data_IF_224847459942
#
_entry.id   IF_224847459942
#
_cell.length_a   1.000
_cell.length_b   1.000
_cell.length_c   1.000
_cell.angle_alpha   90.00
_cell.angle_beta   90.00
_cell.angle_gamma   90.00
#
_symmetry.space_group_name_H-M   'P 1'
#
loop_
_entity.id
_entity.type
_entity.pdbx_description
1 polymer ?
#
# COMPACT_ATOMS: atom_id res chain seq x y z
N UNK A 1 -8.12 -3.85 -3.58
CA UNK A 1 -7.18 -3.13 -2.81
C UNK A 1 -7.51 -2.87 -1.80
N UNK A 2 -8.98 -2.30 -0.96
CA UNK A 2 -8.77 -2.16 0.31
C UNK A 2 -8.30 -3.37 1.33
N UNK A 3 -9.12 -5.00 0.83
CA UNK A 3 -8.97 -6.41 1.12
C UNK A 3 -7.69 -6.70 1.16
N UNK A 4 -6.94 -6.03 0.99
CA UNK A 4 -5.47 -7.19 0.63
C UNK A 4 -4.82 -6.19 1.52
N UNK A 5 -5.20 -4.54 1.78
CA UNK A 5 -4.26 -4.42 3.13
C UNK A 5 -4.57 -4.51 4.06
N UNK A 6 -5.79 -4.68 4.21
CA UNK A 6 -6.28 -5.47 5.64
C UNK A 6 -6.30 -6.44 6.35
N UNK A 7 -5.90 -7.87 4.82
CA UNK A 7 -5.65 -8.88 5.34
C UNK A 7 -3.28 -8.63 5.51
N UNK A 8 -2.86 -8.01 5.15
CA UNK A 8 -1.60 -8.05 5.50
C UNK A 8 -1.75 -7.46 6.60
N UNK A 9 -2.44 -6.23 7.05
CA UNK A 9 -2.57 -5.46 8.29
C UNK A 9 -2.66 -6.24 9.27
N UNK A 10 -3.54 -7.08 9.47
CA UNK A 10 -4.54 -8.03 10.15
C UNK A 10 -2.78 -8.84 10.73
N UNK A 11 -2.82 -10.10 9.65
CA UNK A 11 -1.43 -10.40 9.49
C UNK A 11 0.01 -10.07 10.33
N UNK A 12 -0.02 -9.12 10.29
CA UNK A 12 1.18 -8.21 10.55
C UNK A 12 0.77 -7.49 12.30
N UNK A 13 -0.28 -7.04 12.22
CA UNK A 13 -0.82 -6.98 13.93
C UNK A 13 -1.01 -7.74 14.62
N UNK A 14 -1.79 -9.29 13.91
CA UNK A 14 -1.46 -10.58 14.74
C UNK A 14 -0.03 -10.93 15.36
N UNK A 15 1.41 -10.74 14.49
CA UNK A 15 2.74 -11.31 14.59
C UNK A 15 2.89 -10.46 15.69
N UNK A 16 2.15 -9.35 16.11
CA UNK A 16 3.20 -7.91 17.12
C UNK A 16 2.35 -8.15 18.42
N UNK A 17 3.61 -8.39 19.39
CA UNK A 17 3.20 -8.92 20.49
C UNK A 17 2.81 -7.34 21.68
N UNK A 18 3.74 -5.86 20.75
CA UNK A 18 3.46 -4.54 21.27
C UNK A 18 3.30 -3.90 20.70
N UNK A 19 2.14 -2.37 20.65
CA UNK A 19 1.80 -1.43 20.22
C UNK A 19 1.98 -0.24 20.60
N UNK A 20 2.45 0.67 19.88
CA UNK A 20 2.60 2.08 20.84
C UNK A 20 1.87 3.51 20.11
N UNK A 21 1.67 4.46 20.49
CA UNK A 21 0.52 5.48 20.22
C UNK A 21 0.95 6.11 18.66
N UNK A 22 2.36 6.28 18.31
CA UNK A 22 2.98 6.23 16.79
C UNK A 22 2.37 4.95 16.32
N UNK A 23 2.54 4.11 16.84
CA UNK A 23 1.97 2.54 15.65
C UNK A 23 0.81 3.08 15.23
N UNK A 24 -0.24 3.46 16.35
CA UNK A 24 -1.60 3.64 16.16
C UNK A 24 -2.12 4.64 14.83
N UNK A 25 -1.24 6.16 15.29
CA UNK A 25 -1.19 7.45 14.39
C UNK A 25 -0.81 6.91 13.40
N UNK A 26 0.03 5.94 12.58
CA UNK A 26 0.76 5.32 11.63
C UNK A 26 -0.28 4.50 10.94
N UNK A 27 -1.22 3.80 12.04
CA UNK A 27 -2.39 2.75 10.94
C UNK A 27 -3.73 3.71 10.72
N UNK A 28 -3.80 4.63 11.71
CA UNK A 28 -4.45 5.63 11.54
C UNK A 28 -4.67 6.83 9.96
N UNK A 29 -3.51 6.92 10.04
CA UNK A 29 -3.34 7.79 8.65
C UNK A 29 -3.20 6.63 7.59
N UNK A 30 -2.67 5.44 7.60
CA UNK A 30 -2.75 4.63 6.22
C UNK A 30 -4.45 4.27 6.02
N UNK A 31 -5.20 3.77 7.40
CA UNK A 31 -6.75 4.05 7.34
C UNK A 31 -7.79 4.84 6.44
N UNK A 32 -7.10 6.34 6.92
CA UNK A 32 -7.38 7.64 6.26
C UNK A 32 -7.50 7.36 4.55
N UNK A 33 -6.54 6.89 4.36
CA UNK A 33 -5.91 7.10 3.01
C UNK A 33 -6.67 5.61 2.25
N UNK A 34 -7.16 4.60 2.87
CA UNK A 34 -7.95 3.39 2.77
C UNK A 34 -9.04 3.98 2.35
N UNK A 35 -9.63 4.45 3.55
CA UNK A 35 -11.06 4.85 3.21
C UNK A 35 -11.34 6.00 2.18
N UNK A 36 -10.42 6.45 1.64
CA UNK A 36 -10.61 8.08 0.24
C UNK A 36 -10.51 6.77 -1.00
N UNK A 37 -9.84 6.03 -0.97
CA UNK A 37 -9.45 4.70 -2.01
C UNK A 37 -11.37 4.57 -2.85
N UNK A 38 -12.34 4.02 -2.39
CA UNK A 38 -13.00 3.76 -3.06
C UNK A 38 -14.25 5.37 -3.76
N UNK A 39 -13.95 6.29 -3.12
CA UNK A 39 -14.34 8.12 -3.42
C UNK A 39 -13.35 8.08 -4.93
N UNK A 40 -12.20 7.93 -4.16
CA UNK A 40 -11.42 8.08 -5.87
C UNK A 40 -11.51 7.64 -6.67
N UNK A 41 -12.06 6.18 -6.57
CA UNK A 41 -12.25 4.88 -7.79
C UNK A 41 -13.65 5.54 -8.26
N UNK A 42 -14.36 5.50 -7.19
CA UNK A 42 -15.66 6.01 -7.83
C UNK A 42 -15.72 7.14 -8.54
N UNK A 43 -15.06 8.00 -8.02
CA UNK A 43 -14.92 9.35 -8.98
C UNK A 43 -13.75 9.69 -9.94
N UNK A 44 -13.34 8.07 -10.45
CA UNK A 44 -12.59 8.36 -11.77
C UNK A 44 -13.52 7.37 -12.43
N UNK A 45 -14.21 6.44 -11.95
CA UNK A 45 -15.21 5.71 -13.14
C UNK A 45 -16.61 6.77 -13.10
N UNK A 46 -17.19 7.76 -12.41
CA UNK A 46 -18.55 8.79 -13.15
C UNK A 46 -17.66 10.29 -14.23
N UNK A 47 -16.05 9.84 -13.74
CA UNK A 47 -15.82 11.03 -14.66
C UNK A 47 -15.00 10.96 -16.41
N UNK A 48 -15.36 9.46 -16.66
CA UNK A 48 -15.27 8.49 -17.67
C UNK A 48 -13.57 8.59 -17.91
N UNK A 49 -12.75 8.23 -16.54
CA UNK A 49 -11.49 8.03 -16.81
C UNK A 49 -10.27 9.45 -16.87
N UNK A 50 -11.30 10.62 -16.99
CA UNK A 50 -10.19 12.09 -17.57
C UNK A 50 -9.19 11.86 -16.64
N UNK A 51 -7.74 12.35 -17.11
CA UNK A 51 -6.72 12.06 -16.79
C UNK A 51 -6.72 12.87 -15.27
N UNK A 52 -7.48 13.57 -14.93
CA UNK A 52 -7.66 14.57 -13.51
C UNK A 52 -7.99 13.24 -12.49
N UNK A 53 -9.35 12.88 -12.43
CA UNK A 53 -9.88 11.36 -11.60
C UNK A 53 -8.24 10.75 -11.30
N UNK A 54 -8.00 9.90 -12.16
CA UNK A 54 -6.87 9.11 -12.49
C UNK A 54 -5.79 9.32 -12.01
N UNK A 55 -5.39 10.72 -12.16
CA UNK A 55 -4.29 11.18 -11.35
C UNK A 55 -4.71 11.50 -10.05
N UNK A 56 -5.77 11.66 -8.87
CA UNK A 56 -6.28 11.74 -8.22
C UNK A 56 -6.02 10.90 -7.44
N UNK A 57 -6.61 9.36 -8.21
CA UNK A 57 -6.30 8.15 -7.74
C UNK A 57 -5.25 7.42 -7.67
N UNK A 58 -4.20 7.83 -8.50
CA UNK A 58 -2.56 7.48 -7.91
C UNK A 58 -2.08 8.13 -7.19
N UNK A 59 -2.34 9.44 -6.52
CA UNK A 59 -1.59 10.14 -5.92
C UNK A 59 -2.19 9.02 -4.38
N UNK A 60 -4.13 9.17 -4.59
CA UNK A 60 -4.38 8.06 -3.25
C UNK A 60 -3.58 7.13 -3.27
N UNK A 61 -2.86 6.27 -4.32
CA UNK A 61 -2.71 4.68 -4.12
C UNK A 61 -0.94 5.00 -3.29
N UNK A 62 -0.74 6.18 -4.16
CA UNK A 62 0.71 6.50 -3.60
C UNK A 62 1.10 7.40 -1.83
N UNK A 63 -0.32 7.73 -1.48
CA UNK A 63 -0.26 8.19 -0.19
C UNK A 63 -0.59 7.10 0.54
N UNK A 64 -1.31 5.72 0.38
CA UNK A 64 -1.42 4.26 0.57
C UNK A 64 0.18 3.91 1.31
N UNK A 65 1.02 4.04 0.28
CA UNK A 65 1.97 3.34 -0.22
C UNK A 65 3.25 3.83 1.22
N UNK A 66 3.01 5.36 1.04
CA UNK A 66 3.77 6.03 1.75
C UNK A 66 3.58 5.55 3.34
N UNK A 67 1.73 6.22 3.51
CA UNK A 67 1.53 5.50 4.90
C UNK A 67 1.77 3.95 5.48
N UNK A 68 1.44 2.90 4.60
CA UNK A 68 2.41 1.71 4.97
C UNK A 68 3.90 1.76 5.46
N UNK A 69 4.41 2.82 4.22
CA UNK A 69 5.82 2.39 4.87
C UNK A 69 6.21 3.17 5.69
N UNK A 70 5.48 4.15 6.31
CA UNK A 70 5.94 4.56 7.86
C UNK A 70 5.57 3.57 8.66
N UNK A 71 4.21 2.79 8.52
CA UNK A 71 3.49 1.90 9.92
C UNK A 71 4.69 0.60 9.55
N UNK A 72 5.60 0.46 8.59
CA UNK A 72 6.50 -0.41 8.55
C UNK A 72 7.91 -0.28 9.61
N UNK A 73 8.43 1.02 8.68
CA UNK A 73 9.53 1.65 9.85
C UNK A 73 8.83 1.61 10.83
N UNK A 74 8.03 2.00 12.01
CA UNK A 74 7.80 2.22 12.90
C UNK A 74 7.68 1.27 13.57
N UNK A 75 7.14 -0.09 13.33
CA UNK A 75 6.76 -1.37 13.91
C UNK A 75 8.07 -2.00 13.69
N UNK A 76 9.28 -1.76 12.80
CA UNK A 76 10.59 -2.80 12.82
C UNK A 76 11.68 -1.51 14.07
N UNK A 77 11.29 -0.13 14.43
CA UNK A 77 11.86 0.06 15.22
C UNK A 77 11.25 -0.34 16.47
N UNK A 78 10.08 -0.22 16.60
CA UNK A 78 9.16 -0.90 18.04
C UNK A 78 10.27 -2.45 18.31
N UNK A 79 10.24 -3.39 17.29
CA UNK A 79 10.63 -4.36 17.71
C UNK A 79 11.89 -4.68 17.47
N UNK A 80 12.79 -4.03 17.34
CA UNK A 80 14.45 -3.46 16.60
C UNK A 80 14.90 -4.78 15.63
N UNK A 81 16.08 -4.75 15.47
CA UNK A 81 16.27 -4.96 14.22
C UNK A 81 16.37 -6.90 13.70
N UNK A 82 16.65 -7.02 15.07
CA UNK A 82 16.53 -8.59 15.19
C UNK A 82 15.37 -10.18 15.06
N UNK A 83 14.45 -8.74 14.94
CA UNK A 83 13.02 -9.71 14.98
C UNK A 83 12.40 -10.53 13.58
N UNK A 84 12.79 -12.05 13.67
CA UNK A 84 11.64 -12.42 12.21
C UNK A 84 10.90 -11.48 11.59
N UNK A 85 9.97 -10.17 12.21
CA UNK A 85 9.15 -9.36 11.32
C UNK A 85 10.44 -8.65 10.75
N UNK A 86 11.18 -8.21 11.10
CA UNK A 86 12.37 -7.16 10.17
C UNK A 86 13.10 -7.59 8.91
N UNK A 87 13.41 -9.18 9.42
CA UNK A 87 13.68 -9.98 8.02
C UNK A 87 12.51 -10.69 7.38
N UNK A 88 11.39 -10.88 7.75
CA UNK A 88 10.12 -11.05 7.44
C UNK A 88 10.21 -9.79 5.82
N UNK A 89 9.55 -8.54 6.55
CA UNK A 89 9.36 -7.46 5.75
C UNK A 89 10.74 -7.25 4.64
N UNK A 90 11.76 -7.84 5.25
CA UNK A 90 13.01 -7.62 4.15
C UNK A 90 13.31 -6.01 3.12
N UNK A 91 13.76 -5.88 2.77
CA UNK A 91 13.92 -4.49 1.62
C UNK A 91 12.60 -4.53 1.18
N UNK A 92 11.68 -3.41 1.52
CA UNK A 92 10.54 -3.08 1.02
C UNK A 92 10.49 -2.50 -0.71
N UNK A 93 11.07 -3.40 -1.55
CA UNK A 93 11.40 -3.29 -2.68
C UNK A 93 10.45 -3.58 -3.38
N UNK A 94 9.05 -4.16 -2.69
CA UNK A 94 7.92 -4.10 -3.89
C UNK A 94 6.79 -2.78 -3.42
N UNK A 95 6.85 -2.25 -2.36
CA UNK A 95 6.48 -0.95 -2.05
C UNK A 95 6.90 -0.03 -2.76
N UNK A 96 8.25 0.11 -2.64
CA UNK A 96 8.87 1.13 -3.24
C UNK A 96 8.70 1.20 -4.52
N UNK A 97 8.76 -0.19 -5.67
CA UNK A 97 8.35 -0.12 -6.68
C UNK A 97 6.72 0.05 -7.17
N UNK A 98 6.39 -0.45 -6.18
CA UNK A 98 4.61 -0.30 -6.80
C UNK A 98 4.38 1.48 -6.61
N UNK A 99 4.84 2.23 -5.82
CA UNK A 99 5.06 3.91 -5.58
C UNK A 99 6.11 4.68 -6.73
N UNK A 100 7.01 3.59 -6.95
CA UNK A 100 6.99 4.63 -8.40
C UNK A 100 6.62 4.16 -9.30
N UNK A 101 5.95 3.21 -9.76
CA UNK A 101 4.54 2.97 -10.56
C UNK A 101 3.41 3.60 -10.74
N UNK A 102 2.89 4.13 -8.99
CA UNK A 102 1.97 5.43 -9.24
C UNK A 102 2.55 6.18 -9.62
N UNK A 103 3.73 6.91 -9.26
CA UNK A 103 4.41 8.42 -9.58
C UNK A 103 4.19 8.61 -11.13
N UNK A 104 4.82 7.48 -11.68
CA UNK A 104 4.75 6.95 -13.25
C UNK A 104 3.26 7.33 -14.10
N UNK A 105 2.58 6.03 -13.48
CA UNK A 105 0.93 6.35 -13.53
C UNK A 105 0.68 7.37 -13.68
N UNK A 106 0.90 8.46 -12.29
CA UNK A 106 0.37 9.74 -12.43
C UNK A 106 0.93 10.70 -13.41
N UNK A 107 2.02 10.40 -13.61
CA UNK A 107 2.79 11.30 -14.74
C UNK A 107 2.25 10.76 -16.46
N UNK A 108 2.11 9.47 -16.80
CA UNK A 108 1.46 9.01 -17.71
C UNK A 108 0.31 9.52 -18.19
N UNK A 109 -0.32 9.62 -17.26
CA UNK A 109 -2.04 10.02 -17.48
C UNK A 109 -2.34 11.24 -18.23
N UNK A 110 -1.78 12.11 -18.10
CA UNK A 110 -1.32 13.01 -18.73
C UNK A 110 -1.52 13.29 -19.69
N UNK A 111 -0.36 11.89 -20.68
CA UNK A 111 -0.39 12.22 -21.48
C UNK A 111 -1.32 10.93 -22.01
N UNK A 112 -2.00 9.24 -21.43
CA UNK A 112 -2.73 8.90 -21.87
C UNK A 112 -3.20 8.03 -20.60
N UNK A 113 -4.76 8.73 -20.27
CA UNK A 113 -5.19 8.08 -19.20
C UNK A 113 -5.25 6.85 -18.89
N UNK A 114 -5.62 5.76 -20.48
CA UNK A 114 -6.02 4.34 -20.16
C UNK A 114 -3.84 3.52 -19.99
N UNK A 115 -3.13 4.62 -19.60
CA UNK A 115 -2.00 3.90 -19.23
C UNK A 115 -1.75 4.13 -17.85
N UNK A 116 -1.62 4.86 -17.67
CA UNK A 116 -2.39 5.44 -15.74
C UNK A 116 -3.25 4.23 -15.06
N UNK A 117 -4.15 4.44 -15.82
CA UNK A 117 -5.32 2.89 -15.56
C UNK A 117 -4.43 1.54 -15.42
N UNK A 118 -4.41 1.17 -16.84
CA UNK A 118 -3.27 -0.23 -16.95
C UNK A 118 -2.37 -0.40 -15.59
N UNK A 119 -1.63 0.62 -15.80
CA UNK A 119 -0.44 0.48 -14.19
C UNK A 119 -0.94 0.15 -12.92
N UNK A 120 -1.88 1.01 -12.34
CA UNK A 120 -2.43 1.03 -11.21
C UNK A 120 -3.30 -0.62 -11.44
N UNK A 121 -3.74 -0.95 -12.16
CA UNK A 121 -4.20 -2.25 -12.55
C UNK A 121 -3.57 -3.40 -12.36
N UNK A 122 -2.40 -3.26 -13.02
CA UNK A 122 -0.49 -4.21 -13.06
C UNK A 122 -0.28 -4.09 -11.38
N UNK A 123 -0.23 -2.84 -10.95
CA UNK A 123 -0.64 -2.96 -9.36
C UNK A 123 -0.73 -3.48 -8.52
N UNK A 124 -2.31 -3.49 -8.65
CA UNK A 124 -3.34 -3.77 -8.06
C UNK A 124 -3.34 -5.51 -7.91
N UNK A 125 -3.07 -6.33 -9.27
CA UNK A 125 -3.16 -8.03 -9.98
C UNK A 125 -2.07 -8.10 -8.93
N UNK A 126 -0.39 -7.31 -8.99
CA UNK A 126 0.96 -7.81 -8.34
C UNK A 126 0.39 -8.30 -7.01
N UNK A 127 0.04 -6.99 -6.35
CA UNK A 127 -0.72 -6.57 -4.65
C UNK A 127 -1.63 -8.02 -4.28
N UNK A 128 -2.55 -8.47 -5.47
CA UNK A 128 -3.93 -9.57 -5.17
C UNK A 128 -2.91 -11.11 -5.42
N UNK A 129 -1.75 -11.22 -5.64
CA UNK A 129 -0.72 -12.15 -5.13
C UNK A 129 -0.07 -12.08 -3.80
N UNK A 130 -0.74 -12.92 -2.98
CA UNK A 130 -0.29 -12.39 -1.30
C UNK A 130 1.19 -12.79 -1.36
N UNK A 131 1.55 -11.80 -0.42
CA UNK A 131 3.14 -11.86 -0.71
C UNK A 131 3.62 -13.32 0.21
N UNK A 132 4.20 -13.82 -0.80
CA UNK A 132 4.68 -15.31 -0.10
C UNK A 132 5.49 -14.78 1.15
N UNK A 133 6.45 -14.10 0.78
CA UNK A 133 7.19 -13.60 2.53
C UNK A 133 6.50 -14.04 3.78
N UNK A 134 5.30 -13.60 4.14
CA UNK A 134 4.54 -14.53 5.21
C UNK A 134 4.49 -15.85 5.56
N UNK A 135 4.12 -16.33 4.42
CA UNK A 135 4.11 -18.01 4.28
C UNK A 135 5.20 -18.49 4.94
N UNK A 136 6.04 -17.90 4.26
CA UNK A 136 7.78 -19.15 5.09
C UNK A 136 8.30 -18.64 6.46
N UNK A 137 7.25 -18.19 7.23
CA UNK A 137 7.07 -17.89 8.68
C UNK A 137 6.31 -18.61 9.20
N UNK A 138 5.38 -18.91 9.12
CA UNK A 138 4.02 -19.89 10.04
C UNK A 138 4.51 -21.13 9.76
N UNK A 139 5.37 -21.25 8.81
CA UNK A 139 5.98 -23.28 8.79
C UNK A 139 7.23 -23.44 9.35
N UNK A 140 7.66 -22.90 10.81
CA UNK A 140 8.63 -23.42 11.71
C UNK A 140 8.16 -22.82 13.22
#
# INVERSE_FOLDING_TARGET
NVGIYWNNLHNMFHTVQRVDGYVLWANLNLLFWLSLMPVTTAFMGENHFAPVPVAVYGADLALCAVAYTILVTKLRHLHGADTTFARAVGQDRKGKVSLAIYIAGVLLTFVNQWIGVALYVAVAITWFVPDRRFERLIEK
#
